data_IF_035552112233
#
_entry.id   IF_035552112233
#
_cell.length_a   1.000
_cell.length_b   1.000
_cell.length_c   1.000
_cell.angle_alpha   90.00
_cell.angle_beta   90.00
_cell.angle_gamma   90.00
#
_symmetry.space_group_name_H-M   'P 1'
#
loop_
_entity.id
_entity.type
_entity.pdbx_description
1 polymer ?
#
# COMPACT_ATOMS: atom_id res chain seq x y z
N UNK A 1 -23.05 12.26 6.15
CA UNK A 1 -23.29 11.05 5.50
C UNK A 1 -22.55 11.05 4.30
N UNK A 2 -22.81 12.31 3.58
CA UNK A 2 -21.68 12.57 2.35
C UNK A 2 -20.04 12.51 1.90
N UNK A 3 -19.78 12.85 2.96
CA UNK A 3 -18.31 12.82 3.45
C UNK A 3 -17.70 11.66 3.33
N UNK A 4 -18.70 10.75 4.74
CA UNK A 4 -18.12 9.85 5.12
C UNK A 4 -17.87 8.72 3.95
N UNK A 5 -19.23 8.94 2.67
CA UNK A 5 -19.15 7.96 1.64
C UNK A 5 -18.07 8.33 0.82
N UNK A 6 -17.83 9.41 0.62
CA UNK A 6 -16.71 10.20 -0.45
C UNK A 6 -15.36 9.79 -0.11
N UNK A 7 -15.01 9.65 1.16
CA UNK A 7 -14.20 9.17 1.73
C UNK A 7 -13.57 7.78 1.30
N UNK A 8 -14.45 7.20 1.58
CA UNK A 8 -14.45 5.73 1.79
C UNK A 8 -14.12 5.18 0.17
N UNK A 9 -15.04 5.63 -0.94
CA UNK A 9 -14.79 5.67 -2.22
C UNK A 9 -13.52 5.92 -2.66
N UNK A 10 -12.32 7.16 -2.28
CA UNK A 10 -11.46 7.25 -2.67
C UNK A 10 -10.63 6.38 -2.03
N UNK A 11 -10.72 6.29 -0.45
CA UNK A 11 -9.45 4.91 -0.23
C UNK A 11 -9.32 3.91 -0.91
N UNK A 12 -10.86 3.21 -1.45
CA UNK A 12 -10.83 1.53 -2.30
C UNK A 12 -10.04 2.33 -3.66
N UNK A 13 -10.66 3.72 -4.55
CA UNK A 13 -9.87 3.73 -5.62
C UNK A 13 -8.20 3.81 -5.40
N UNK A 14 -7.70 4.39 -4.32
CA UNK A 14 -6.52 4.41 -4.81
C UNK A 14 -5.89 3.03 -4.03
N UNK A 15 -6.13 2.25 -3.35
CA UNK A 15 -6.09 0.86 -2.87
C UNK A 15 -6.27 -0.34 -3.88
N UNK A 16 -7.38 -0.21 -5.00
CA UNK A 16 -7.36 -0.94 -5.97
C UNK A 16 -6.42 -1.76 -6.83
N UNK A 17 -5.06 -1.01 -7.34
CA UNK A 17 -3.83 -1.94 -7.63
C UNK A 17 -3.33 -2.88 -6.43
N UNK A 18 -3.29 -2.50 -5.41
CA UNK A 18 -2.98 -3.65 -4.25
C UNK A 18 -3.41 -4.91 -4.27
N UNK A 19 -4.93 -4.47 -4.47
CA UNK A 19 -6.19 -5.76 -4.24
C UNK A 19 -6.34 -6.18 -5.83
N UNK A 20 -5.73 -5.52 -6.68
CA UNK A 20 -6.10 -6.61 -8.28
C UNK A 20 -4.75 -6.52 -8.95
N UNK A 21 -3.84 -5.63 -9.22
CA UNK A 21 -2.54 -5.94 -9.79
C UNK A 21 -1.48 -6.89 -9.12
N UNK A 22 -1.10 -6.98 -7.70
CA UNK A 22 -0.56 -7.75 -7.10
C UNK A 22 -1.09 -9.22 -7.24
N UNK A 23 -2.50 -9.44 -6.88
CA UNK A 23 -2.64 -10.54 -7.27
C UNK A 23 -2.71 -11.49 -8.96
N UNK A 24 -3.09 -10.55 -9.58
CA UNK A 24 -3.10 -10.66 -11.01
C UNK A 24 -1.85 -11.32 -11.11
N UNK A 25 -0.47 -10.34 -11.23
CA UNK A 25 1.14 -10.57 -11.00
C UNK A 25 1.36 -12.49 -10.46
N UNK A 26 1.18 -12.36 -9.78
CA UNK A 26 1.34 -13.85 -8.99
C UNK A 26 0.66 -14.94 -9.13
N UNK A 27 -0.55 -14.90 -9.64
CA UNK A 27 -1.51 -16.07 -9.71
C UNK A 27 -1.17 -16.52 -11.54
N UNK A 28 -1.28 -15.09 -12.44
CA UNK A 28 -1.70 -15.03 -14.01
C UNK A 28 -0.22 -14.48 -14.38
N UNK A 29 0.76 -14.27 -13.86
CA UNK A 29 1.64 -13.60 -15.00
C UNK A 29 2.96 -14.73 -14.34
N UNK A 30 3.29 -15.19 -12.68
CA UNK A 30 4.11 -16.26 -11.95
C UNK A 30 3.31 -17.49 -12.07
N UNK A 31 2.46 -17.65 -12.70
CA UNK A 31 1.49 -18.87 -12.99
C UNK A 31 1.37 -19.53 -11.28
N UNK A 32 2.08 -18.76 -10.19
CA UNK A 32 1.60 -19.70 -8.21
C UNK A 32 0.02 -20.35 -8.59
N UNK A 33 -0.02 -21.42 -8.09
CA UNK A 33 -1.45 -22.08 -7.30
C UNK A 33 -1.28 -22.51 -6.14
N UNK A 34 0.26 -22.23 -5.38
CA UNK A 34 -0.13 -23.47 -3.98
C UNK A 34 -0.44 -21.72 -3.18
N UNK A 35 -1.16 -22.11 -2.15
CA UNK A 35 -1.28 -21.26 -1.12
C UNK A 35 -0.26 -20.28 -0.35
N UNK A 36 1.07 -21.24 -0.21
CA UNK A 36 2.08 -20.61 0.93
C UNK A 36 3.00 -19.39 0.04
N UNK A 37 3.24 -19.92 -1.35
CA UNK A 37 4.21 -19.38 -2.48
C UNK A 37 2.94 -18.21 -3.09
N UNK A 38 1.75 -18.42 -3.13
CA UNK A 38 1.32 -16.99 -3.52
C UNK A 38 1.39 -16.08 -2.06
N UNK A 39 1.16 -16.05 -0.83
CA UNK A 39 1.48 -15.09 0.06
C UNK A 39 2.19 -14.82 0.35
N UNK A 40 3.44 -15.64 0.12
CA UNK A 40 4.97 -15.34 0.39
C UNK A 40 5.42 -14.33 -0.86
N UNK A 41 4.89 -14.57 -2.25
CA UNK A 41 5.17 -13.72 -3.10
C UNK A 41 4.38 -12.42 -3.08
N UNK A 42 3.12 -12.35 -2.86
CA UNK A 42 2.61 -11.13 -2.64
C UNK A 42 3.01 -10.28 -1.76
N UNK A 43 3.63 -10.76 -0.73
CA UNK A 43 3.63 -10.23 0.71
C UNK A 43 5.28 -9.19 0.06
N UNK A 44 6.39 -10.45 -0.70
CA UNK A 44 7.62 -9.76 -0.79
C UNK A 44 7.35 -8.41 -1.74
N UNK A 45 6.34 -8.76 -2.66
CA UNK A 45 5.70 -7.55 -3.45
C UNK A 45 5.43 -6.24 -2.68
N UNK A 46 4.07 -6.67 -1.97
CA UNK A 46 3.90 -5.50 -1.40
C UNK A 46 4.69 -4.54 -0.16
N UNK A 47 5.73 -5.40 0.36
CA UNK A 47 6.41 -5.05 1.36
C UNK A 47 8.17 -4.15 0.61
N UNK A 48 8.09 -4.65 -0.94
CA UNK A 48 8.72 -3.92 -1.76
C UNK A 48 8.40 -2.60 -2.01
N UNK A 49 7.21 -2.37 -2.60
CA UNK A 49 6.20 -1.42 -3.28
C UNK A 49 5.85 -0.18 -1.42
N UNK A 50 6.02 -0.73 -0.66
CA UNK A 50 5.68 0.12 0.54
C UNK A 50 7.13 0.29 1.33
N UNK A 51 7.98 -0.07 1.29
CA UNK A 51 9.25 0.27 1.69
C UNK A 51 9.67 1.50 0.23
N UNK A 52 9.35 1.23 -0.76
CA UNK A 52 9.78 2.17 -1.70
C UNK A 52 9.06 3.60 -1.43
N UNK A 53 7.78 3.29 -1.08
CA UNK A 53 6.60 4.85 -0.68
C UNK A 53 7.68 5.14 0.69
N UNK A 54 7.95 4.40 1.71
CA UNK A 54 8.21 4.79 3.03
C UNK A 54 9.82 5.58 2.89
N UNK A 55 10.56 5.36 1.78
CA UNK A 55 12.36 5.24 2.00
C UNK A 55 11.95 6.37 0.96
N UNK A 56 11.71 6.18 -0.23
CA UNK A 56 11.99 6.79 -1.61
C UNK A 56 10.99 8.39 -1.54
N UNK A 57 9.74 8.05 -1.53
CA UNK A 57 8.43 9.09 -1.93
C UNK A 57 8.53 9.91 -0.39
N UNK A 58 7.93 9.29 0.57
CA UNK A 58 7.84 9.85 2.00
C UNK A 58 8.46 10.36 2.44
N UNK A 59 10.66 9.83 3.10
CA UNK A 59 11.36 10.25 3.30
C UNK A 59 12.43 11.21 2.40
N UNK A 60 12.33 10.63 1.24
CA UNK A 60 13.35 11.05 0.43
C UNK A 60 12.81 12.11 -0.48
N UNK A 61 12.25 12.08 -1.47
CA UNK A 61 11.26 13.08 -2.21
C UNK A 61 10.35 13.85 -1.55
N UNK A 62 9.44 13.89 -0.96
CA UNK A 62 8.49 14.78 -0.23
C UNK A 62 9.17 15.40 0.92
N UNK A 63 10.26 14.43 1.78
CA UNK A 63 11.04 15.20 3.02
C UNK A 63 12.13 15.76 3.11
N UNK A 64 12.77 15.24 2.07
CA UNK A 64 14.20 15.88 1.36
C UNK A 64 14.29 17.02 0.88
N UNK A 65 13.23 16.87 -0.61
CA UNK A 65 13.58 17.74 -1.51
C UNK A 65 12.45 18.94 -2.00
N UNK A 66 12.84 19.58 -2.75
CA UNK A 66 11.99 20.71 -3.14
C UNK A 66 10.86 19.96 -4.14
N UNK A 67 10.93 19.44 -4.44
CA UNK A 67 10.11 18.67 -5.46
C UNK A 67 8.64 18.97 -5.29
N UNK A 68 8.31 18.46 -4.05
CA UNK A 68 6.77 18.69 -3.76
C UNK A 68 6.31 18.72 -2.95
N UNK A 69 6.10 20.50 -2.88
CA UNK A 69 5.22 21.42 -2.05
C UNK A 69 4.24 21.74 -2.77
N UNK A 70 2.89 21.77 -1.72
CA UNK A 70 1.80 21.83 -2.27
C UNK A 70 1.52 23.63 -1.87
N UNK A 71 1.47 24.78 -3.17
CA UNK A 71 0.78 25.65 -2.98
C UNK A 71 -0.19 26.11 -1.70
N UNK A 72 0.39 26.74 -0.77
CA UNK A 72 -0.95 27.34 0.76
C UNK A 72 -1.17 26.13 1.36
N UNK A 73 -0.17 25.56 1.73
CA UNK A 73 0.22 24.30 2.52
C UNK A 73 1.41 23.93 3.30
N UNK A 74 1.99 25.30 2.89
CA UNK A 74 3.46 24.65 3.33
C UNK A 74 3.93 24.86 5.46
N UNK A 75 2.63 25.41 5.74
CA UNK A 75 2.11 25.06 6.56
C UNK A 75 2.22 23.76 7.53
N UNK A 76 1.18 22.80 7.29
CA UNK A 76 1.45 21.50 7.02
C UNK A 76 3.15 20.56 6.93
N UNK A 77 3.85 21.64 6.92
CA UNK A 77 5.17 20.94 6.90
C UNK A 77 5.70 20.40 8.17
N UNK A 78 6.75 19.32 8.22
CA UNK A 78 6.55 18.24 7.02
C UNK A 78 4.98 17.47 7.33
N UNK A 79 5.03 16.94 5.54
CA UNK A 79 3.67 16.48 5.26
C UNK A 79 3.01 15.05 6.27
N UNK A 80 4.01 14.35 6.62
CA UNK A 80 3.89 13.04 6.99
C UNK A 80 4.91 12.85 8.04
N UNK A 81 3.90 13.34 9.29
CA UNK A 81 4.48 12.95 10.76
C UNK A 81 3.73 12.13 11.86
N UNK A 82 4.56 11.79 12.92
CA UNK A 82 3.11 11.54 13.96
C UNK A 82 2.54 10.41 13.70
N UNK A 83 1.38 9.73 14.22
CA UNK A 83 0.67 9.18 13.90
C UNK A 83 0.78 8.37 12.61
N UNK A 84 0.49 9.62 11.51
CA UNK A 84 0.44 9.05 9.93
C UNK A 84 1.79 8.28 9.83
N UNK A 85 2.80 8.90 9.99
CA UNK A 85 4.05 8.36 9.71
C UNK A 85 3.96 7.22 10.24
N UNK A 86 3.48 6.85 11.88
CA UNK A 86 3.45 5.14 12.23
C UNK A 86 2.49 4.32 11.46
N UNK A 87 1.05 5.36 10.92
CA UNK A 87 0.28 4.35 10.58
C UNK A 87 0.41 3.77 9.23
N UNK A 88 1.69 4.36 8.35
CA UNK A 88 2.11 3.96 7.24
C UNK A 88 2.88 2.58 7.04
N UNK A 89 4.08 3.20 8.57
CA UNK A 89 4.37 2.42 8.63
C UNK A 89 3.77 1.06 8.97
N UNK A 90 2.67 0.77 9.95
CA UNK A 90 2.19 -0.60 10.16
C UNK A 90 1.36 -1.24 9.50
N UNK A 91 0.77 0.08 8.47
CA UNK A 91 0.26 -1.05 7.33
C UNK A 91 1.14 -1.52 6.32
N UNK A 92 2.40 -0.89 6.03
CA UNK A 92 3.50 -1.43 5.52
C UNK A 92 4.16 -2.64 5.65
N UNK A 93 4.19 -2.70 7.17
CA UNK A 93 4.83 -4.00 7.94
C UNK A 93 4.09 -5.01 8.41
N UNK A 94 2.72 -4.58 8.59
CA UNK A 94 2.07 -5.48 8.85
C UNK A 94 0.52 -5.82 8.39
N UNK A 95 -0.14 -4.80 7.64
CA UNK A 95 -1.25 -4.90 7.00
C UNK A 95 -0.92 -4.98 5.43
N UNK A 96 0.03 -4.95 5.27
CA UNK A 96 0.39 -6.14 3.73
C UNK A 96 0.73 -7.56 3.82
N UNK A 97 1.54 -7.93 4.62
CA UNK A 97 1.49 -9.27 4.85
C UNK A 97 0.42 -9.73 5.05
N UNK A 98 -0.78 -9.37 5.78
CA UNK A 98 -2.21 -9.82 6.74
C UNK A 98 -2.38 -10.05 5.23
N UNK A 99 -3.04 -9.03 4.15
CA UNK A 99 -3.60 -8.67 3.07
C UNK A 99 -2.83 -9.42 2.30
N UNK A 100 -1.81 -10.16 2.30
CA UNK A 100 -1.21 -11.36 1.38
C UNK A 100 -1.97 -12.29 1.58
N UNK A 101 -1.68 -12.82 2.83
CA UNK A 101 -2.06 -14.26 3.48
C UNK A 101 -4.00 -14.29 3.13
N UNK A 102 -4.62 -13.36 3.51
CA UNK A 102 -6.06 -13.51 3.30
C UNK A 102 -6.50 -13.45 1.83
N UNK A 103 -5.78 -12.60 0.85
CA UNK A 103 -5.97 -12.79 -0.82
C UNK A 103 -5.54 -14.16 -1.13
N UNK A 104 -4.72 -14.89 -0.60
CA UNK A 104 -4.01 -16.47 -1.17
C UNK A 104 -5.25 -17.57 -0.25
N UNK A 105 -5.63 -16.94 0.92
CA UNK A 105 -6.52 -18.11 1.52
C UNK A 105 -7.58 -17.73 0.71
N UNK A 106 -8.30 -17.24 -0.07
CA UNK A 106 -9.78 -16.92 -0.13
C UNK A 106 -9.14 -17.11 -1.89
N UNK A 107 -8.29 -17.27 -2.48
CA UNK A 107 -8.39 -17.37 -3.76
C UNK A 107 -8.11 -19.10 -3.44
N UNK A 108 -6.96 -19.81 -2.84
CA UNK A 108 -7.11 -21.02 -2.32
C UNK A 108 -8.29 -21.99 -2.09
N UNK A 109 -9.32 -21.47 -2.07
CA UNK A 109 -10.77 -21.99 -1.68
C UNK A 109 -11.18 -22.10 -2.74
N UNK A 110 -11.40 -21.83 -4.38
CA UNK A 110 -11.38 -21.80 -5.59
C UNK A 110 -10.91 -23.05 -6.50
#
# INVERSE_FOLDING_TARGET
>A
MMLVVLEGITFVALMAPQFLLVPLMVYFVNGTSDFKTAAIQMTVIYLISGLFDRLFIDWYWVGKTKAWIIPGTEDMMPYIYGKTLIGKWVSTVIGFPILAVLIAWVVSRF
#
